data_IF_284957773477
#
_entry.id   IF_284957773477
#
_cell.length_a   1.000
_cell.length_b   1.000
_cell.length_c   1.000
_cell.angle_alpha   90.00
_cell.angle_beta   90.00
_cell.angle_gamma   90.00
#
_symmetry.space_group_name_H-M   'P 1'
#
loop_
_entity.id
_entity.type
_entity.pdbx_description
1 polymer ?
#
# COMPACT_ATOMS: atom_id res chain seq x y z
N UNK A 1 25.32 21.18 17.75
CA UNK A 1 24.63 20.09 17.88
C UNK A 1 23.04 20.43 17.96
N UNK A 2 23.16 19.57 16.09
CA UNK A 2 21.74 19.62 16.10
C UNK A 2 21.02 18.40 15.52
N UNK A 3 20.95 17.21 16.29
CA UNK A 3 19.73 15.96 16.13
C UNK A 3 19.14 15.97 14.87
N UNK A 4 18.99 16.32 13.86
CA UNK A 4 17.76 15.68 12.89
C UNK A 4 17.87 14.25 12.36
N UNK A 5 17.49 13.87 13.11
CA UNK A 5 16.58 12.18 13.03
C UNK A 5 15.82 12.51 11.91
N UNK A 6 16.12 11.98 10.53
CA UNK A 6 15.08 11.30 9.52
C UNK A 6 15.35 10.33 8.45
N UNK A 7 17.08 10.33 8.88
CA UNK A 7 17.58 9.13 7.95
C UNK A 7 17.03 7.31 8.04
N UNK A 8 16.05 7.10 8.49
CA UNK A 8 15.36 6.10 9.16
C UNK A 8 13.86 5.75 8.72
N UNK A 9 13.34 6.10 7.59
CA UNK A 9 12.24 5.51 7.08
C UNK A 9 12.57 4.91 5.46
N UNK A 10 13.41 5.09 4.93
CA UNK A 10 13.52 5.00 3.42
C UNK A 10 14.01 3.46 3.11
N UNK A 11 14.48 2.93 3.99
CA UNK A 11 15.13 1.32 3.70
C UNK A 11 14.36 0.28 4.26
N UNK A 12 13.26 0.33 4.57
CA UNK A 12 12.60 -1.07 5.58
C UNK A 12 11.92 -1.73 4.54
N UNK A 13 11.64 -0.98 3.47
CA UNK A 13 11.02 -1.78 2.14
C UNK A 13 12.04 -3.31 1.73
N UNK A 14 13.27 -3.83 2.16
CA UNK A 14 13.35 -5.43 2.16
C UNK A 14 12.52 -6.21 1.64
N UNK A 15 12.32 -6.05 0.28
CA UNK A 15 11.14 -6.73 -0.69
C UNK A 15 10.70 -7.57 -0.49
N UNK A 16 9.50 -7.73 0.41
CA UNK A 16 8.70 -9.06 1.00
C UNK A 16 7.88 -9.21 -0.25
N UNK A 17 7.80 -10.29 -1.06
CA UNK A 17 8.06 -9.93 -2.44
C UNK A 17 5.51 -10.36 -2.01
N UNK A 18 5.42 -10.99 -0.94
CA UNK A 18 4.00 -10.85 -0.34
C UNK A 18 3.92 -9.78 1.03
N UNK A 19 2.83 -9.13 0.91
CA UNK A 19 2.62 -8.52 2.32
C UNK A 19 1.53 -9.23 3.04
N UNK A 20 1.41 -9.01 4.33
CA UNK A 20 0.23 -9.69 4.92
C UNK A 20 -0.68 -8.07 5.40
N UNK A 21 -1.59 -8.43 5.72
CA UNK A 21 -3.19 -7.31 6.56
C UNK A 21 -1.56 -6.07 7.14
N UNK A 22 -1.16 -6.52 8.08
CA UNK A 22 -0.11 -5.64 8.57
C UNK A 22 0.86 -4.50 8.03
N UNK A 23 1.52 -5.36 7.27
CA UNK A 23 2.27 -5.04 5.88
C UNK A 23 1.69 -3.32 5.23
N UNK A 24 0.14 -4.03 4.82
CA UNK A 24 -0.59 -3.12 4.21
C UNK A 24 -1.03 -2.00 4.74
N UNK A 25 -1.54 -2.06 6.14
CA UNK A 25 -1.85 -0.90 7.00
C UNK A 25 -0.48 0.09 6.97
N UNK A 26 0.46 -0.56 7.28
CA UNK A 26 1.76 0.10 7.60
C UNK A 26 2.05 1.16 6.03
N UNK A 27 1.63 0.39 5.01
CA UNK A 27 2.21 0.76 3.43
C UNK A 27 1.01 2.08 3.44
N UNK A 28 -0.03 2.05 3.99
CA UNK A 28 -0.92 2.92 3.83
C UNK A 28 -1.12 3.53 4.67
N UNK A 29 -0.89 3.97 5.89
CA UNK A 29 -0.48 4.58 6.66
C UNK A 29 -2.18 4.71 7.36
N UNK A 30 -2.88 3.23 7.61
CA UNK A 30 -4.14 3.37 7.41
C UNK A 30 -4.49 2.37 8.92
N UNK A 31 -5.60 2.80 9.33
CA UNK A 31 -6.51 1.40 10.80
C UNK A 31 -6.85 0.54 9.76
N UNK A 32 -6.70 -0.21 10.47
CA UNK A 32 -7.75 -1.57 10.05
C UNK A 32 -9.15 -1.54 9.56
N UNK A 33 -9.62 -0.34 10.07
CA UNK A 33 -11.47 -0.50 9.56
C UNK A 33 -11.72 0.37 8.40
N UNK A 34 -10.58 0.98 8.47
CA UNK A 34 -10.07 1.87 7.30
C UNK A 34 -9.93 1.48 5.84
N UNK A 35 -8.75 0.34 6.14
CA UNK A 35 -8.87 -0.83 5.46
C UNK A 35 -9.75 -1.34 4.56
N UNK A 36 -10.39 -1.89 5.72
CA UNK A 36 -11.53 -2.44 5.08
C UNK A 36 -12.68 -2.26 4.48
N UNK A 37 -12.86 -0.39 4.95
CA UNK A 37 -13.26 0.54 4.13
C UNK A 37 -13.35 0.52 2.66
N UNK A 38 -11.95 1.00 2.81
CA UNK A 38 -11.31 1.04 1.29
C UNK A 38 -11.21 0.21 0.16
N UNK A 39 -11.04 -1.23 0.47
CA UNK A 39 -11.31 -2.65 0.29
C UNK A 39 -12.46 -2.78 -0.38
N UNK A 40 -13.51 -2.60 0.28
CA UNK A 40 -15.21 -2.64 0.18
C UNK A 40 -15.54 -1.38 -1.05
N UNK A 41 -14.89 -0.23 -0.84
CA UNK A 41 -14.86 0.99 -1.95
C UNK A 41 -14.06 0.34 -3.44
N UNK A 42 -13.12 -0.71 -2.99
CA UNK A 42 -12.62 -0.86 -4.76
C UNK A 42 -11.11 0.05 -4.50
N UNK A 43 -10.80 0.16 -3.47
CA UNK A 43 -9.50 1.71 -3.59
C UNK A 43 -8.47 0.73 -3.15
N UNK A 44 -8.52 -1.24 -2.64
CA UNK A 44 -7.65 -1.69 -2.48
C UNK A 44 -7.56 -2.97 -3.49
N UNK A 45 -6.42 -3.07 -4.16
CA UNK A 45 -6.62 -4.59 -4.74
C UNK A 45 -7.07 -5.88 -3.53
N UNK A 46 -7.93 -6.68 -4.86
CA UNK A 46 -7.79 -8.06 -3.54
C UNK A 46 -6.48 -8.65 -3.27
N UNK A 47 -6.79 -9.28 -2.59
CA UNK A 47 -5.22 -10.54 -2.06
C UNK A 47 -5.06 -11.43 -3.36
N UNK A 48 -4.05 -11.88 -3.02
CA UNK A 48 -3.65 -12.64 -4.42
C UNK A 48 -3.88 -14.28 -3.92
N UNK A 49 -3.54 -14.19 -1.88
CA UNK A 49 -3.84 -15.55 -1.21
C UNK A 49 -5.00 -15.06 -0.65
N UNK A 50 -5.90 -15.80 -0.42
CA UNK A 50 -7.29 -15.76 0.01
C UNK A 50 -7.16 -15.93 1.49
N UNK A 51 -6.55 -17.44 1.85
CA UNK A 51 -6.27 -17.75 2.95
C UNK A 51 -4.94 -18.08 3.35
N UNK A 52 -3.52 -17.66 3.84
CA UNK A 52 -3.61 -16.45 4.78
C UNK A 52 -3.58 -15.69 3.92
N UNK A 53 -4.67 -14.33 4.46
CA UNK A 53 -4.20 -12.92 3.05
C UNK A 53 -3.37 -12.32 3.28
N UNK A 54 -3.19 -12.45 1.70
CA UNK A 54 -2.08 -12.06 0.99
C UNK A 54 -2.12 -11.14 -0.28
N UNK A 55 -0.87 -9.87 -0.28
CA UNK A 55 -0.80 -9.35 -1.23
C UNK A 55 0.52 -9.26 -2.00
N UNK A 56 1.13 -9.13 -3.45
CA UNK A 56 1.85 -9.11 -3.93
C UNK A 56 2.05 -7.85 -3.77
N UNK A 57 3.41 -7.78 -3.68
CA UNK A 57 3.58 -5.82 -3.41
C UNK A 57 3.67 -5.80 -4.85
N UNK A 58 4.10 -5.81 -6.08
CA UNK A 58 4.17 -5.42 -7.55
C UNK A 58 2.68 -5.56 -7.82
N UNK A 59 1.80 -6.52 -8.16
CA UNK A 59 0.47 -5.46 -8.07
C UNK A 59 -0.71 -4.80 -7.16
N UNK A 60 0.60 -4.37 -5.98
CA UNK A 60 -0.47 -3.66 -5.15
C UNK A 60 0.28 -2.20 -5.92
N UNK A 61 1.42 -2.45 -5.92
CA UNK A 61 2.03 -0.95 -6.66
C UNK A 61 1.63 -0.23 -8.12
N UNK A 62 1.86 -1.38 -8.85
CA UNK A 62 0.98 -1.33 -10.20
C UNK A 62 -0.58 -0.66 -10.16
N UNK A 63 -1.24 -1.25 -8.86
CA UNK A 63 -2.55 -0.51 -8.64
C UNK A 63 -2.65 0.55 -8.14
N UNK A 64 -1.79 0.91 -7.61
CA UNK A 64 -1.75 2.89 -7.34
C UNK A 64 -1.50 3.53 -8.29
N UNK A 65 -0.28 3.16 -9.16
CA UNK A 65 0.10 3.94 -10.34
C UNK A 65 -1.00 4.05 -11.46
N UNK A 66 -1.88 2.71 -11.65
CA UNK A 66 -2.53 3.40 -12.68
C UNK A 66 -3.78 3.60 -12.09
N UNK A 67 -4.31 4.39 -10.84
CA UNK A 67 -5.03 4.97 -10.58
C UNK A 67 -4.78 6.99 -10.65
N UNK A 68 -3.21 6.92 -10.34
CA UNK A 68 -2.52 8.20 -10.18
C UNK A 68 -2.53 8.65 -11.91
N UNK A 69 -2.21 7.77 -12.65
CA UNK A 69 -2.48 7.93 -13.95
C UNK A 69 -4.05 8.30 -14.60
N UNK A 70 -4.81 7.57 -14.27
CA UNK A 70 -6.32 8.01 -14.54
C UNK A 70 -7.02 9.20 -13.88
N UNK A 71 -6.35 9.65 -12.78
CA UNK A 71 -6.72 10.76 -11.89
C UNK A 71 -6.27 11.97 -12.80
N UNK A 72 -5.08 12.06 -13.44
CA UNK A 72 -4.05 13.01 -14.42
C UNK A 72 -5.11 13.23 -15.21
N UNK A 73 -5.52 12.03 -16.06
CA UNK A 73 -5.93 12.29 -17.53
C UNK A 73 -7.63 12.90 -17.52
N UNK A 74 -8.42 12.77 -16.40
CA UNK A 74 -9.30 13.21 -16.52
C UNK A 74 -10.12 14.87 -15.82
N UNK A 75 -8.60 15.22 -15.56
CA UNK A 75 -8.22 17.08 -15.16
C UNK A 75 -8.37 17.86 -16.54
N UNK A 76 -8.50 17.33 -17.60
CA UNK A 76 -8.52 18.31 -19.07
C UNK A 76 -9.72 18.42 -19.61
#
# INVERSE_FOLDING_TARGET
MNTESEQKTTEIAKEKEFLKISDMLEKLGVTRTQFWRMRKAGEVPPPVIKNPQMWLASKVNAFYESRANKESDSSL
#
